data_IF_111143500024
#
_entry.id   IF_111143500024
#
_cell.length_a   1.000
_cell.length_b   1.000
_cell.length_c   1.000
_cell.angle_alpha   90.00
_cell.angle_beta   90.00
_cell.angle_gamma   90.00
#
_symmetry.space_group_name_H-M   'P 1'
#
loop_
_entity.id
_entity.type
_entity.pdbx_description
1 polymer ?
#
# COMPACT_ATOMS: atom_id res chain seq x y z
N UNK A 1 1.56 36.03 -6.50
CA UNK A 1 0.29 35.28 -5.62
C UNK A 1 0.91 34.22 -5.00
N UNK A 2 0.88 33.98 -3.81
CA UNK A 2 1.46 33.03 -3.43
C UNK A 2 0.76 31.69 -3.28
N UNK A 3 0.68 30.83 -3.98
CA UNK A 3 0.49 29.56 -4.46
C UNK A 3 0.27 28.79 -2.81
N UNK A 4 -1.01 28.23 -2.87
CA UNK A 4 -1.84 27.46 -1.22
C UNK A 4 -1.52 26.20 -1.77
N UNK A 5 -1.87 25.66 -3.13
CA UNK A 5 -1.64 23.93 -3.25
C UNK A 5 -0.39 23.63 -3.31
N UNK A 6 -0.49 22.58 -3.21
CA UNK A 6 1.04 21.94 -3.46
C UNK A 6 0.78 20.52 -4.24
N UNK A 7 1.77 20.80 -5.10
CA UNK A 7 2.26 19.81 -6.41
C UNK A 7 2.86 18.93 -5.46
N UNK A 8 2.42 17.09 -5.86
CA UNK A 8 3.30 16.17 -5.20
C UNK A 8 3.31 15.35 -6.65
N UNK A 9 4.70 15.49 -7.05
CA UNK A 9 4.61 14.20 -8.67
C UNK A 9 5.51 13.06 -8.01
N UNK A 10 4.96 11.37 -8.63
CA UNK A 10 5.65 10.68 -8.30
C UNK A 10 6.50 10.37 -9.38
N UNK A 11 7.67 10.33 -8.78
CA UNK A 11 9.02 10.17 -9.75
C UNK A 11 9.35 8.40 -9.55
N UNK A 12 10.07 7.27 -10.21
CA UNK A 12 10.56 6.72 -10.65
C UNK A 12 11.99 6.73 -11.13
N UNK A 13 12.30 5.43 -10.58
CA UNK A 13 13.87 5.71 -11.38
C UNK A 13 14.68 5.34 -12.33
N UNK A 14 13.67 5.41 -13.27
CA UNK A 14 14.03 5.05 -14.51
C UNK A 14 13.66 6.39 -15.38
N UNK A 15 12.92 7.60 -14.23
CA UNK A 15 12.93 8.81 -14.87
C UNK A 15 12.96 9.67 -14.09
N UNK A 16 13.66 10.18 -14.05
CA UNK A 16 14.70 10.81 -12.15
C UNK A 16 15.62 11.84 -12.57
N UNK A 17 16.01 12.24 -13.73
CA UNK A 17 17.63 12.89 -14.32
C UNK A 17 17.02 14.27 -13.48
N UNK A 18 17.96 15.46 -13.56
CA UNK A 18 18.34 16.29 -13.18
C UNK A 18 17.91 17.51 -13.82
N UNK A 19 17.05 17.05 -15.41
CA UNK A 19 16.47 18.22 -16.16
C UNK A 19 15.14 17.97 -16.40
N UNK A 20 15.07 16.74 -16.24
CA UNK A 20 13.19 16.05 -16.15
C UNK A 20 12.84 17.03 -14.65
N UNK A 21 13.72 16.51 -13.16
CA UNK A 21 12.98 16.90 -11.80
C UNK A 21 13.10 18.44 -12.00
N UNK A 22 14.01 19.21 -12.70
CA UNK A 22 14.21 21.16 -12.94
C UNK A 22 12.99 21.57 -13.56
N UNK A 23 12.31 20.55 -14.49
CA UNK A 23 11.68 21.47 -15.34
C UNK A 23 10.38 20.76 -14.32
N UNK A 24 10.16 20.03 -14.16
CA UNK A 24 8.85 19.62 -12.99
C UNK A 24 8.93 20.84 -12.18
N UNK A 25 9.69 20.96 -11.08
CA UNK A 25 10.05 21.77 -10.31
C UNK A 25 10.06 23.37 -10.44
N UNK A 26 10.59 23.76 -11.56
CA UNK A 26 10.16 24.75 -12.41
C UNK A 26 8.59 25.58 -13.14
N UNK A 27 7.88 24.08 -13.29
CA UNK A 27 6.35 24.40 -13.68
C UNK A 27 5.54 24.00 -12.30
N UNK A 28 5.95 24.39 -11.03
CA UNK A 28 5.39 24.26 -9.52
C UNK A 28 5.32 23.02 -8.94
N UNK A 29 6.32 21.77 -9.48
CA UNK A 29 5.97 21.04 -8.32
C UNK A 29 6.72 21.53 -6.80
N UNK A 30 6.10 20.88 -6.08
CA UNK A 30 6.72 21.09 -4.38
C UNK A 30 7.25 20.11 -3.72
N UNK A 31 6.92 18.72 -3.73
CA UNK A 31 7.32 17.34 -3.30
C UNK A 31 7.28 16.33 -4.41
N UNK A 32 8.66 15.56 -4.20
CA UNK A 32 8.64 14.15 -4.64
C UNK A 32 8.64 13.19 -3.90
N UNK A 33 7.46 12.49 -4.38
CA UNK A 33 7.15 11.13 -4.06
C UNK A 33 7.61 10.25 -4.07
N UNK A 34 8.22 9.48 -3.44
CA UNK A 34 8.98 8.19 -3.77
C UNK A 34 8.35 6.81 -3.41
N UNK A 35 7.87 5.58 -4.39
CA UNK A 35 6.90 4.38 -3.93
C UNK A 35 7.87 3.38 -3.81
N UNK A 36 7.98 3.73 -2.40
CA UNK A 36 8.78 2.41 -1.82
C UNK A 36 8.48 0.80 -2.05
N UNK A 37 7.66 0.32 -2.87
CA UNK A 37 6.84 -0.92 -3.27
C UNK A 37 7.68 -1.54 -4.63
N UNK A 38 8.33 -0.23 -5.09
CA UNK A 38 8.80 -0.78 -6.30
C UNK A 38 10.34 -0.28 -6.28
N UNK A 39 11.02 0.56 -5.21
CA UNK A 39 11.98 0.92 -4.93
C UNK A 39 13.27 0.38 -4.49
N UNK A 40 14.18 0.11 -4.88
CA UNK A 40 15.46 -0.37 -3.45
C UNK A 40 16.28 0.85 -3.41
N UNK A 41 17.39 0.55 -3.12
CA UNK A 41 18.08 1.90 -2.23
C UNK A 41 18.86 2.77 -2.80
N UNK A 42 19.39 1.87 -3.97
CA UNK A 42 19.86 2.69 -5.39
C UNK A 42 18.97 3.22 -6.05
N UNK A 43 17.87 2.91 -6.04
CA UNK A 43 16.84 3.63 -6.84
C UNK A 43 16.71 5.21 -6.37
N UNK A 44 16.50 4.72 -4.72
CA UNK A 44 16.38 5.73 -4.14
C UNK A 44 17.02 6.87 -3.79
N UNK A 45 18.36 6.27 -3.94
CA UNK A 45 19.57 7.51 -3.69
C UNK A 45 19.56 8.50 -4.77
N UNK A 46 19.54 7.25 -6.24
CA UNK A 46 19.64 8.34 -7.00
C UNK A 46 18.34 9.28 -7.90
N UNK A 47 17.22 9.17 -6.94
CA UNK A 47 16.20 10.01 -6.81
C UNK A 47 16.52 10.87 -6.05
N UNK A 48 16.67 10.69 -4.69
CA UNK A 48 17.19 12.01 -4.11
C UNK A 48 18.40 12.68 -4.16
N UNK A 49 19.68 12.09 -4.96
CA UNK A 49 20.68 13.23 -5.08
C UNK A 49 20.37 14.22 -6.11
N UNK A 50 19.84 13.68 -7.23
CA UNK A 50 18.85 14.35 -8.59
C UNK A 50 17.91 15.26 -7.82
N UNK A 51 17.15 14.98 -7.38
CA UNK A 51 16.32 16.36 -6.45
C UNK A 51 17.16 17.18 -5.72
N UNK A 52 18.37 16.54 -4.94
CA UNK A 52 18.92 17.85 -4.07
C UNK A 52 19.63 18.57 -4.94
N UNK A 53 20.35 18.21 -6.22
CA UNK A 53 20.75 18.83 -6.88
C UNK A 53 20.35 19.94 -7.40
N UNK A 54 18.74 19.78 -7.42
CA UNK A 54 17.96 21.17 -8.36
C UNK A 54 18.00 21.81 -6.91
N UNK A 55 17.17 21.45 -5.95
CA UNK A 55 16.70 22.22 -5.05
C UNK A 55 16.49 21.39 -3.81
N UNK A 56 17.15 22.17 -2.86
CA UNK A 56 16.78 21.90 -1.25
C UNK A 56 15.19 22.53 -0.63
N UNK A 57 14.71 23.28 -1.97
CA UNK A 57 13.29 22.95 -1.33
C UNK A 57 12.06 22.33 -1.84
N UNK A 58 12.44 21.08 -2.45
CA UNK A 58 11.61 20.54 -3.35
C UNK A 58 11.84 19.46 -1.79
N UNK A 59 10.49 18.90 -1.12
CA UNK A 59 10.40 18.52 -0.51
C UNK A 59 10.30 17.00 -1.02
N UNK A 60 11.04 15.83 -0.14
CA UNK A 60 11.18 14.43 -0.78
C UNK A 60 9.53 13.39 0.48
N UNK A 61 9.00 12.79 -0.15
CA UNK A 61 8.34 11.68 0.79
C UNK A 61 7.70 10.45 0.37
N UNK A 62 8.37 9.26 1.33
CA UNK A 62 8.53 7.91 0.76
C UNK A 62 7.07 7.60 1.39
N UNK A 63 6.59 6.56 0.39
CA UNK A 63 5.25 6.17 0.60
C UNK A 63 5.67 4.69 0.90
N UNK A 64 5.26 4.32 2.12
CA UNK A 64 5.40 3.36 2.64
C UNK A 64 4.35 2.12 1.46
N UNK A 65 4.63 0.81 1.71
CA UNK A 65 3.82 -0.40 0.69
C UNK A 65 2.58 -0.75 2.22
N UNK A 66 3.01 -0.80 3.68
CA UNK A 66 1.92 -0.71 4.31
C UNK A 66 0.82 -2.50 4.10
N UNK A 67 0.41 -2.83 5.10
CA UNK A 67 0.06 -3.70 5.10
C UNK A 67 -1.18 -4.37 4.08
N UNK A 68 -0.62 -4.55 3.11
CA UNK A 68 -1.85 -4.85 1.87
C UNK A 68 -1.55 -6.80 1.28
N UNK A 69 -2.97 -7.43 1.93
CA UNK A 69 -3.08 -8.01 1.14
C UNK A 69 -2.96 -8.11 -0.51
N UNK A 70 -2.32 -9.16 -1.64
CA UNK A 70 -3.12 -8.96 -2.87
C UNK A 70 -2.80 -10.05 -3.25
N UNK A 71 -3.69 -10.90 -4.60
CA UNK A 71 -3.73 -11.85 -4.85
C UNK A 71 -1.76 -12.45 -5.52
N UNK A 72 -1.93 -13.55 -5.71
CA UNK A 72 -0.41 -14.13 -5.88
C UNK A 72 -0.03 -13.66 -7.61
N UNK A 73 0.54 -14.77 -8.25
CA UNK A 73 0.92 -14.08 -9.38
C UNK A 73 -0.12 -15.44 -10.18
N UNK A 74 -0.14 -14.93 -11.17
CA UNK A 74 -1.03 -16.11 -12.78
C UNK A 74 -0.09 -17.36 -12.54
N UNK A 75 -0.82 -18.52 -12.68
CA UNK A 75 -0.13 -19.67 -13.04
C UNK A 75 -0.42 -19.93 -14.42
N UNK A 76 -0.70 -19.01 -15.36
CA UNK A 76 -0.49 -19.11 -16.92
C UNK A 76 -0.40 -17.77 -17.13
N UNK A 77 -0.18 -17.42 -18.41
CA UNK A 77 -0.01 -15.90 -19.30
C UNK A 77 -1.50 -14.98 -19.11
N UNK A 78 -2.49 -15.83 -19.34
CA UNK A 78 -3.64 -15.24 -19.42
C UNK A 78 -4.53 -14.81 -18.34
N UNK A 79 -5.10 -13.17 -18.15
CA UNK A 79 -5.77 -12.88 -17.00
C UNK A 79 -7.24 -13.72 -17.13
N UNK A 80 -7.66 -14.02 -16.03
CA UNK A 80 -9.00 -15.16 -15.74
C UNK A 80 -10.30 -14.34 -15.50
N UNK A 81 -10.91 -14.78 -16.54
CA UNK A 81 -12.17 -14.60 -16.49
C UNK A 81 -13.25 -14.93 -15.25
N UNK A 82 -14.46 -14.29 -14.65
CA UNK A 82 -15.22 -14.84 -14.31
C UNK A 82 -16.70 -14.10 -14.52
N UNK A 83 -17.47 -14.96 -14.13
CA UNK A 83 -19.07 -14.68 -14.04
C UNK A 83 -19.46 -14.57 -13.19
N UNK A 84 -20.99 -14.01 -12.47
CA UNK A 84 -21.82 -14.16 -11.81
C UNK A 84 -22.00 -15.36 -11.43
N UNK A 85 -21.93 -15.90 -9.92
CA UNK A 85 -22.00 -17.33 -9.75
C UNK A 85 -20.78 -17.96 -10.08
N UNK A 86 -20.11 -17.67 -10.42
CA UNK A 86 -19.05 -18.66 -10.45
C UNK A 86 -18.00 -19.04 -8.99
N UNK A 87 -17.91 -20.28 -8.81
CA UNK A 87 -17.09 -20.43 -7.21
C UNK A 87 -16.06 -20.78 -7.80
N UNK A 88 -15.32 -20.31 -6.72
CA UNK A 88 -13.53 -20.29 -6.55
C UNK A 88 -13.07 -20.37 -5.74
N UNK A 89 -11.84 -20.97 -5.25
CA UNK A 89 -11.35 -21.66 -3.92
C UNK A 89 -10.40 -20.27 -3.87
N UNK A 90 -10.36 -19.44 -2.50
CA UNK A 90 -9.81 -18.18 -2.13
C UNK A 90 -9.01 -19.28 -0.99
N UNK A 91 -7.30 -18.82 -1.03
CA UNK A 91 -6.53 -19.51 0.03
C UNK A 91 -5.35 -18.20 0.55
N UNK A 92 -4.99 -18.36 1.63
CA UNK A 92 -3.61 -18.13 1.87
C UNK A 92 -2.86 -18.28 2.00
N UNK A 93 -2.90 -20.14 1.69
CA UNK A 93 -1.79 -20.96 1.90
C UNK A 93 -0.11 -20.25 1.23
N UNK A 94 1.19 -20.76 1.37
CA UNK A 94 2.17 -20.34 0.86
C UNK A 94 2.20 -20.80 -0.68
N UNK A 95 3.11 -20.64 -1.36
CA UNK A 95 2.92 -20.92 -3.07
C UNK A 95 1.78 -21.45 -3.75
N UNK A 96 1.04 -21.01 -3.43
CA UNK A 96 -0.32 -21.22 -4.27
C UNK A 96 -0.29 -19.99 -5.82
N UNK A 97 -0.36 -20.65 -6.18
CA UNK A 97 -0.78 -19.59 -7.97
C UNK A 97 -2.22 -19.37 -7.86
N UNK A 98 -2.81 -18.07 -8.69
CA UNK A 98 -3.76 -17.63 -8.75
C UNK A 98 -4.26 -18.55 -10.31
N UNK A 99 -5.17 -18.99 -10.52
CA UNK A 99 -5.36 -20.04 -11.41
C UNK A 99 -6.35 -21.79 -11.20
N UNK A 100 -6.42 -22.10 -12.12
CA UNK A 100 -7.42 -23.39 -12.20
C UNK A 100 -8.16 -23.87 -10.96
N UNK A 101 -8.86 -22.69 -10.70
CA UNK A 101 -10.22 -22.99 -9.61
C UNK A 101 -9.69 -22.42 -8.38
N UNK A 102 -8.68 -21.52 -8.37
CA UNK A 102 -7.67 -21.41 -7.18
C UNK A 102 -7.13 -19.68 -7.47
N UNK A 103 -7.84 -18.60 -6.49
CA UNK A 103 -7.38 -17.75 -5.69
C UNK A 103 -5.94 -17.63 -4.73
N UNK A 104 -4.73 -17.40 -5.23
CA UNK A 104 -3.76 -17.31 -4.13
C UNK A 104 -4.16 -15.69 -3.76
N UNK A 105 -4.56 -15.37 -2.18
CA UNK A 105 -3.40 -14.54 -1.41
C UNK A 105 -2.57 -14.55 -0.70
N UNK A 106 -1.83 -13.33 -0.70
CA UNK A 106 -0.49 -13.19 0.11
C UNK A 106 -0.52 -12.78 1.33
N UNK A 107 -1.76 -13.25 2.16
CA UNK A 107 -1.66 -13.66 3.70
C UNK A 107 -2.24 -14.62 4.06
N UNK A 108 -1.23 -15.45 4.76
CA UNK A 108 -1.55 -16.92 4.86
C UNK A 108 -2.60 -17.32 6.07
N UNK A 109 -2.70 -16.43 7.03
CA UNK A 109 -4.00 -16.28 7.68
C UNK A 109 -5.42 -16.07 7.19
N UNK A 110 -5.75 -15.84 5.75
CA UNK A 110 -6.73 -15.10 5.58
C UNK A 110 -7.98 -15.66 5.07
N UNK A 111 -8.24 -17.38 5.17
CA UNK A 111 -9.52 -17.91 5.91
C UNK A 111 -9.54 -18.15 7.14
N UNK A 112 -8.69 -18.01 8.35
CA UNK A 112 -8.78 -17.58 9.47
C UNK A 112 -10.02 -16.46 10.05
N UNK A 113 -9.53 -14.91 9.23
CA UNK A 113 -10.13 -13.75 9.74
C UNK A 113 -11.46 -13.72 9.05
N UNK A 114 -11.70 -14.28 8.08
CA UNK A 114 -13.05 -14.44 7.66
C UNK A 114 -14.19 -15.20 8.02
N UNK A 115 -15.15 -15.01 7.75
CA UNK A 115 -16.70 -15.67 8.36
C UNK A 115 -17.55 -15.34 6.65
N UNK A 116 -17.90 -16.87 7.05
CA UNK A 116 -19.30 -17.14 5.99
C UNK A 116 -19.90 -15.31 6.00
N UNK A 117 -20.31 -15.55 4.61
CA UNK A 117 -21.10 -13.95 4.29
C UNK A 117 -19.82 -12.90 4.15
N UNK A 118 -18.79 -13.08 4.30
CA UNK A 118 -18.00 -12.18 3.92
C UNK A 118 -17.45 -11.57 3.14
N UNK A 119 -17.82 -10.24 2.04
CA UNK A 119 -17.07 -10.12 0.85
C UNK A 119 -15.88 -9.67 0.90
N UNK A 120 -15.36 -10.05 -0.17
CA UNK A 120 -14.09 -9.87 -1.12
C UNK A 120 -13.94 -9.01 -2.01
N UNK A 121 -12.93 -8.01 -1.98
CA UNK A 121 -12.90 -6.66 -3.41
C UNK A 121 -11.98 -7.13 -3.70
N UNK A 122 -11.40 -7.65 -5.06
CA UNK A 122 -10.72 -7.25 -5.68
C UNK A 122 -10.49 -6.71 -6.84
N UNK A 123 -8.77 -5.94 -7.10
CA UNK A 123 -8.81 -4.56 -8.34
C UNK A 123 -9.75 -3.65 -7.85
N UNK A 124 -9.37 -3.30 -6.78
CA UNK A 124 -10.14 -1.86 -6.32
C UNK A 124 -12.12 -2.36 -6.26
N UNK A 125 -12.65 -3.35 -6.49
CA UNK A 125 -13.59 -3.70 -6.13
C UNK A 125 -14.36 -4.27 -8.13
N UNK A 126 -13.41 -4.16 -8.83
CA UNK A 126 -13.46 -4.68 -10.16
C UNK A 126 -14.15 -6.19 -9.98
N UNK A 127 -13.58 -6.79 -8.96
CA UNK A 127 -14.36 -8.34 -8.68
C UNK A 127 -14.99 -8.12 -7.25
N UNK A 128 -15.96 -9.01 -7.03
CA UNK A 128 -16.22 -8.96 -5.75
C UNK A 128 -16.82 -10.35 -5.54
N UNK A 129 -16.42 -10.98 -4.63
CA UNK A 129 -16.97 -12.19 -3.94
C UNK A 129 -17.38 -12.59 -2.87
N UNK A 130 -18.20 -13.38 -2.56
CA UNK A 130 -18.90 -13.50 -1.24
C UNK A 130 -18.36 -15.26 -0.53
N UNK A 131 -17.69 -15.29 0.47
CA UNK A 131 -17.78 -16.57 1.23
C UNK A 131 -18.87 -17.22 1.34
N UNK A 132 -18.95 -18.94 0.39
CA UNK A 132 -20.07 -19.68 0.45
C UNK A 132 -19.72 -20.63 1.67
N UNK A 133 -18.76 -21.11 2.24
CA UNK A 133 -18.10 -22.19 3.06
C UNK A 133 -16.51 -21.94 3.26
N UNK A 134 -16.31 -21.83 4.53
CA UNK A 134 -15.06 -22.66 4.79
C UNK A 134 -14.56 -23.83 5.08
N UNK A 135 -13.44 -24.34 4.09
CA UNK A 135 -13.23 -25.52 4.36
C UNK A 135 -11.24 -25.77 4.34
N UNK A 136 -10.87 -26.42 5.32
CA UNK A 136 -9.54 -26.39 6.63
C UNK A 136 -9.50 -24.98 6.09
N UNK A 137 -8.10 -24.35 5.46
CA UNK A 137 -7.57 -23.17 5.63
C UNK A 137 -8.02 -22.97 3.90
N UNK A 138 -9.16 -22.94 2.95
CA UNK A 138 -9.54 -22.46 2.09
C UNK A 138 -11.07 -22.09 2.39
N UNK A 139 -11.15 -21.01 1.56
CA UNK A 139 -12.55 -20.43 1.34
C UNK A 139 -13.22 -20.53 0.10
N UNK A 140 -14.69 -20.99 0.01
CA UNK A 140 -15.19 -21.38 -0.83
C UNK A 140 -15.90 -19.91 -1.43
N UNK A 141 -15.91 -19.39 -2.23
CA UNK A 141 -16.18 -17.91 -2.51
C UNK A 141 -17.39 -18.17 -3.99
N UNK A 142 -18.04 -17.27 -4.14
CA UNK A 142 -19.10 -17.11 -5.40
C UNK A 142 -18.94 -15.80 -5.97
N UNK A 143 -18.14 -15.15 -7.40
CA UNK A 143 -18.23 -14.25 -7.31
C UNK A 143 -19.60 -13.79 -7.79
N UNK A 144 -19.79 -12.36 -7.64
CA UNK A 144 -21.31 -11.68 -7.44
C UNK A 144 -21.17 -10.95 -8.70
N UNK A 145 -20.37 -10.41 -9.34
CA UNK A 145 -19.88 -9.79 -10.78
C UNK A 145 -19.46 -10.67 -12.26
N UNK A 146 -18.70 -10.09 -12.89
CA UNK A 146 -18.53 -10.33 -14.23
C UNK A 146 -17.55 -9.73 -13.74
N UNK A 147 -15.98 -9.98 -14.29
CA UNK A 147 -14.81 -9.22 -14.60
C UNK A 147 -13.89 -10.23 -15.11
N UNK A 148 -12.48 -9.50 -14.90
CA UNK A 148 -11.12 -10.06 -15.44
C UNK A 148 -10.16 -9.78 -14.12
N UNK A 149 -9.33 -11.07 -13.74
CA UNK A 149 -8.54 -11.16 -12.75
C UNK A 149 -7.01 -10.80 -13.30
N UNK A 150 -6.23 -10.04 -13.41
CA UNK A 150 -4.77 -10.20 -13.38
C UNK A 150 -4.05 -10.83 -12.49
N UNK A 151 -3.00 -10.64 -12.51
CA UNK A 151 -1.94 -10.84 -11.60
C UNK A 151 -1.72 -9.47 -10.61
N UNK A 152 -1.60 -10.75 -9.07
CA UNK A 152 -0.86 -9.55 -8.05
C UNK A 152 -2.25 -8.10 -7.95
N UNK A 153 -3.56 -8.81 -7.67
CA UNK A 153 -4.15 -7.51 -7.63
C UNK A 153 -4.38 -7.40 -6.30
N UNK A 154 -4.85 -5.91 -5.68
CA UNK A 154 -5.27 -5.58 -4.24
C UNK A 154 -6.45 -6.72 -3.75
N UNK A 155 -6.46 -6.93 -2.26
CA UNK A 155 -7.76 -7.37 -2.21
C UNK A 155 -8.16 -6.69 -0.97
N UNK A 156 -9.56 -6.31 -0.87
CA UNK A 156 -10.00 -5.55 0.32
C UNK A 156 -10.95 -6.67 0.85
N UNK A 157 -11.38 -6.86 1.91
CA UNK A 157 -12.37 -7.51 2.58
C UNK A 157 -12.93 -6.23 3.71
N UNK A 158 -14.24 -5.66 3.11
CA UNK A 158 -15.10 -4.12 4.07
C UNK A 158 -15.69 -5.57 5.36
N UNK A 159 -15.04 -4.63 6.35
CA UNK A 159 -15.75 -5.15 7.97
C UNK A 159 -14.99 -6.05 8.83
N UNK A 160 -13.98 -6.58 7.73
CA UNK A 160 -13.42 -7.82 8.74
C UNK A 160 -12.14 -7.18 8.98
N UNK A 161 -11.48 -7.18 10.49
CA UNK A 161 -9.99 -7.16 10.78
C UNK A 161 -9.66 -8.05 10.37
N UNK A 162 -8.48 -7.20 9.67
CA UNK A 162 -7.13 -8.65 9.00
C UNK A 162 -5.77 -8.64 9.78
N UNK A 163 -5.85 -9.21 10.23
CA UNK A 163 -4.41 -9.58 11.95
C UNK A 163 -2.75 -9.46 11.02
N UNK A 164 -2.31 -8.02 9.88
CA UNK A 164 -1.22 -7.83 9.46
C UNK A 164 -0.83 -6.96 10.33
N UNK A 165 0.71 -7.32 10.59
CA UNK A 165 1.43 -5.70 11.09
C UNK A 165 1.60 -4.40 10.53
N UNK A 166 1.35 -3.74 10.93
CA UNK A 166 0.98 -2.34 10.63
C UNK A 166 2.24 -1.86 9.85
N UNK A 167 3.34 -2.04 9.86
CA UNK A 167 4.82 -2.15 9.14
C UNK A 167 5.46 -3.79 8.95
N UNK A 168 5.85 -3.34 7.61
CA UNK A 168 6.92 -5.16 7.34
C UNK A 168 8.28 -4.79 7.23
N UNK A 169 8.69 -5.95 7.49
CA UNK A 169 10.09 -5.70 7.72
C UNK A 169 10.80 -4.52 6.87
N UNK A 170 10.13 -4.59 5.12
CA UNK A 170 10.73 -3.88 4.24
C UNK A 170 10.59 -2.51 4.33
N UNK A 171 9.05 -1.81 4.74
CA UNK A 171 8.91 -0.91 5.23
C UNK A 171 10.03 0.19 6.54
N UNK A 172 10.48 -1.06 7.80
CA UNK A 172 11.07 -0.44 8.48
C UNK A 172 12.44 -0.25 8.18
N UNK A 173 13.30 -1.42 6.98
CA UNK A 173 14.38 -0.84 6.62
C UNK A 173 14.46 0.64 5.93
N UNK A 174 13.33 0.86 5.05
CA UNK A 174 12.82 1.80 4.47
C UNK A 174 12.86 3.17 5.25
N UNK A 175 11.96 2.48 6.45
CA UNK A 175 12.36 4.14 7.53
C UNK A 175 13.39 4.87 7.86
N UNK A 176 13.97 3.54 8.27
CA UNK A 176 15.50 3.60 8.65
C UNK A 176 16.30 4.41 7.66
N UNK A 177 16.64 4.23 6.52
CA UNK A 177 16.53 4.73 5.43
C UNK A 177 16.79 6.50 5.19
N UNK A 178 15.48 6.56 5.30
CA UNK A 178 14.56 7.62 5.70
C UNK A 178 15.20 8.64 6.09
N UNK A 179 15.48 8.08 7.56
CA UNK A 179 15.66 8.86 9.00
C UNK A 179 17.43 9.28 8.05
N UNK A 180 18.13 7.92 7.62
CA UNK A 180 19.67 8.54 7.49
C UNK A 180 19.62 9.60 6.10
N UNK A 181 18.93 9.75 5.27
CA UNK A 181 18.74 10.26 3.54
C UNK A 181 18.05 11.93 4.76
N UNK A 182 17.60 12.16 5.51
CA UNK A 182 17.21 13.01 6.09
C UNK A 182 15.44 13.62 5.04
N UNK A 183 14.87 12.76 4.48
CA UNK A 183 13.58 13.15 3.39
C UNK A 183 12.46 13.81 4.62
N UNK A 184 11.71 14.21 3.90
CA UNK A 184 10.74 15.32 4.90
C UNK A 184 9.83 14.50 5.46
N UNK A 185 8.95 13.45 4.98
CA UNK A 185 7.76 13.10 4.96
C UNK A 185 7.54 11.34 4.61
N UNK A 186 6.99 10.87 5.73
CA UNK A 186 6.83 9.17 5.04
C UNK A 186 5.19 9.55 5.19
N UNK A 187 4.70 8.59 3.93
CA UNK A 187 3.07 8.38 3.56
C UNK A 187 2.82 6.86 4.13
N UNK A 188 2.17 6.85 5.50
CA UNK A 188 1.79 5.31 5.64
C UNK A 188 0.81 4.65 4.85
N UNK A 189 0.58 3.77 4.10
CA UNK A 189 -0.51 3.55 3.34
C UNK A 189 -0.86 2.27 4.26
N UNK A 190 -2.18 2.33 4.14
CA UNK A 190 -3.39 1.25 4.57
C UNK A 190 -3.57 1.81 6.15
N UNK A 191 -3.55 2.68 6.52
CA UNK A 191 -3.63 3.20 8.11
C UNK A 191 -4.83 2.56 8.53
N UNK A 192 -5.08 1.83 9.48
CA UNK A 192 -6.42 1.45 9.90
C UNK A 192 -6.31 1.62 11.58
N UNK A 193 -5.57 2.63 12.38
CA UNK A 193 -5.52 2.87 13.83
C UNK A 193 -4.63 3.53 14.16
N UNK A 194 -5.06 4.38 14.98
CA UNK A 194 -4.14 5.20 16.18
C UNK A 194 -2.62 4.57 15.70
N UNK A 195 -2.45 2.75 16.80
CA UNK A 195 -1.55 2.06 16.66
C UNK A 195 -0.46 2.13 15.54
N UNK A 196 -0.76 2.15 14.36
CA UNK A 196 -0.46 1.74 13.02
C UNK A 196 0.87 3.02 12.94
N UNK A 197 -0.11 4.46 13.46
CA UNK A 197 0.50 5.85 13.49
C UNK A 197 1.73 5.82 14.55
N UNK A 198 1.42 5.61 15.65
CA UNK A 198 2.39 5.23 16.44
C UNK A 198 3.96 4.17 16.41
N UNK A 199 3.60 3.23 15.86
CA UNK A 199 4.49 2.48 15.65
C UNK A 199 5.96 3.06 14.46
N UNK A 200 4.99 3.96 13.44
CA UNK A 200 6.46 4.71 12.77
C UNK A 200 6.99 5.85 13.78
N UNK A 201 5.88 6.34 14.44
CA UNK A 201 6.41 7.63 15.73
C UNK A 201 7.31 7.48 16.47
N UNK A 202 7.72 5.71 17.11
CA UNK A 202 7.89 5.42 18.04
C UNK A 202 9.74 5.05 17.58
N UNK A 203 9.73 4.72 16.17
CA UNK A 203 11.31 4.72 14.66
C UNK A 203 11.33 5.97 14.70
N UNK A 204 10.92 7.24 14.20
CA UNK A 204 11.14 8.49 14.70
C UNK A 204 11.48 9.06 15.80
N UNK A 205 10.52 8.57 16.85
CA UNK A 205 10.98 9.25 18.36
C UNK A 205 12.60 8.78 18.98
N UNK A 206 13.38 7.85 18.60
CA UNK A 206 14.47 6.84 18.93
C UNK A 206 15.15 7.01 17.91
N UNK A 207 15.50 7.52 16.63
CA UNK A 207 16.28 8.51 15.88
C UNK A 207 16.02 10.46 16.26
N UNK A 208 15.35 10.43 16.84
CA UNK A 208 14.82 12.33 17.13
C UNK A 208 14.64 12.82 15.97
N UNK A 209 14.06 11.99 14.91
CA UNK A 209 13.99 12.92 13.48
C UNK A 209 13.02 13.44 13.46
N UNK A 210 12.90 14.69 12.57
CA UNK A 210 12.04 15.43 12.77
C UNK A 210 11.48 14.99 11.19
N UNK A 211 11.13 13.89 10.58
CA UNK A 211 10.26 13.45 9.60
C UNK A 211 8.78 13.44 9.96
N UNK A 212 7.76 13.93 8.95
CA UNK A 212 6.53 14.09 9.45
C UNK A 212 5.52 12.90 8.75
N UNK A 213 4.85 12.27 9.43
CA UNK A 213 3.52 11.09 9.03
C UNK A 213 2.26 11.86 8.37
N UNK A 214 2.08 11.04 7.25
CA UNK A 214 1.14 11.62 6.40
C UNK A 214 0.21 10.28 6.78
N UNK A 215 -0.78 10.01 7.21
CA UNK A 215 -1.71 9.15 7.51
C UNK A 215 -2.39 8.77 6.24
N UNK A 216 -2.43 7.43 5.85
CA UNK A 216 -3.27 7.41 4.90
C UNK A 216 -4.34 6.83 4.87
N UNK A 217 -5.56 7.07 4.56
CA UNK A 217 -7.17 6.51 4.73
C UNK A 217 -7.24 5.63 3.56
N UNK A 218 -7.31 4.19 3.15
CA UNK A 218 -7.40 3.87 2.39
C UNK A 218 -8.09 2.58 2.30
N UNK A 219 -8.84 2.47 3.26
CA UNK A 219 -9.60 1.35 3.97
C UNK A 219 -10.60 1.84 4.78
N UNK A 220 -11.85 1.03 5.11
CA UNK A 220 -13.02 1.37 5.99
C UNK A 220 -12.54 1.30 7.17
N UNK A 221 -11.98 0.41 7.78
CA UNK A 221 -11.38 0.39 9.23
C UNK A 221 -10.61 1.68 9.12
N UNK A 222 -9.46 2.31 8.93
CA UNK A 222 -9.23 3.44 9.25
C UNK A 222 -10.29 4.93 9.05
N UNK A 223 -11.27 4.72 7.88
CA UNK A 223 -12.36 5.87 7.88
C UNK A 223 -13.01 5.66 8.95
N UNK A 224 -13.48 4.54 9.69
CA UNK A 224 -14.65 4.16 11.11
C UNK A 224 -13.78 5.06 11.91
N UNK A 225 -12.27 5.12 12.09
CA UNK A 225 -11.56 5.04 13.13
C UNK A 225 -10.27 6.52 13.20
N UNK A 226 -10.94 7.27 11.77
CA UNK A 226 -10.51 8.07 11.91
C UNK A 226 -10.67 9.50 12.80
N UNK A 227 -11.68 9.44 13.44
CA UNK A 227 -12.07 10.38 14.48
C UNK A 227 -10.79 10.01 16.10
N UNK A 228 -10.70 8.93 15.90
CA UNK A 228 -9.33 8.61 16.91
C UNK A 228 -7.96 8.39 16.40
N UNK A 229 -7.71 8.98 15.22
CA UNK A 229 -6.73 9.19 14.42
C UNK A 229 -5.59 10.18 14.50
N UNK A 230 -6.61 11.29 15.12
CA UNK A 230 -5.74 12.80 15.05
C UNK A 230 -5.25 12.41 16.27
N UNK A 231 -3.63 12.36 16.32
CA UNK A 231 -2.53 13.01 17.09
C UNK A 231 -3.06 14.49 17.38
N UNK A 232 -2.80 14.30 19.00
CA UNK A 232 -2.60 15.70 19.66
C UNK A 232 -1.90 16.44 19.25
N UNK A 233 -2.07 17.15 18.01
CA UNK A 233 -1.29 18.40 17.60
C UNK A 233 -1.03 19.47 18.67
N UNK A 234 0.58 18.99 19.27
CA UNK A 234 0.95 20.10 20.01
C UNK A 234 1.16 21.67 19.38
N UNK A 235 0.36 22.36 19.69
CA UNK A 235 0.50 23.92 19.39
C UNK A 235 1.51 24.52 20.19
#
# INVERSE_FOLDING_TARGET
>A
MSKYTKIVATISDARCDVDFIKQLYESGMNVVRMNSAHLQEEGFQKIIDNVRAVSNKIAILMDTKGPEVRTTALSGDSNILFSTGDIVRITGKEGTLTGNGYIGVSYPRFAEDLSIGSHILIDDGELEFVVRKKENDDLLCESLNNGELGARKSVNVPGVRINLPSLTEKDIRNIHYAIKQNIDFIAHSFVRSKQDVLDIQAILDEYKSPIKIIAKIENQEGAVSYTHLTLPTNS
#
